data_IF_412728283858
#
_entry.id   IF_412728283858
#
_cell.length_a   1.000
_cell.length_b   1.000
_cell.length_c   1.000
_cell.angle_alpha   90.00
_cell.angle_beta   90.00
_cell.angle_gamma   90.00
#
_symmetry.space_group_name_H-M   'P 1'
#
loop_
_entity.id
_entity.type
_entity.pdbx_description
1 polymer ?
#
# COMPACT_ATOMS: atom_id res chain seq x y z
N UNK A 1 1.03 7.16 11.97
CA UNK A 1 2.43 7.46 11.52
C UNK A 1 2.44 8.65 12.19
N UNK A 2 4.48 9.17 12.10
CA UNK A 2 4.60 10.25 11.76
C UNK A 2 5.32 10.80 10.43
N UNK A 3 4.90 12.01 9.98
CA UNK A 3 5.40 12.82 9.14
C UNK A 3 6.27 13.65 9.67
N UNK A 4 7.50 14.00 8.87
CA UNK A 4 8.48 15.18 9.67
C UNK A 4 7.84 16.00 9.10
N UNK A 5 7.71 17.40 9.25
CA UNK A 5 6.93 18.36 8.88
C UNK A 5 7.84 18.93 7.66
N UNK A 6 6.88 19.91 7.03
CA UNK A 6 7.71 19.68 5.26
C UNK A 6 7.94 18.88 4.94
N UNK A 7 7.52 18.08 5.01
CA UNK A 7 8.09 16.59 3.80
C UNK A 7 6.80 16.54 2.78
N UNK A 8 5.44 16.72 3.34
CA UNK A 8 5.04 16.84 1.85
C UNK A 8 5.14 18.09 1.50
N UNK A 9 6.03 19.47 1.79
CA UNK A 9 5.95 20.09 1.00
C UNK A 9 7.24 20.06 -0.04
N UNK A 10 8.01 18.78 0.06
CA UNK A 10 9.33 19.06 -0.41
C UNK A 10 10.28 19.58 0.24
N UNK A 11 10.15 19.76 1.33
CA UNK A 11 11.46 20.62 2.12
C UNK A 11 12.32 19.94 1.78
N UNK A 12 13.57 20.70 2.00
CA UNK A 12 15.25 20.40 1.99
C UNK A 12 15.84 20.93 2.59
N UNK A 13 16.97 20.03 3.22
CA UNK A 13 18.11 21.19 3.89
C UNK A 13 19.28 21.58 3.10
N UNK A 14 19.59 20.82 1.89
CA UNK A 14 20.21 20.76 1.13
C UNK A 14 21.62 19.50 1.31
N UNK A 15 20.96 18.51 1.59
CA UNK A 15 21.54 17.00 2.11
C UNK A 15 22.21 17.44 3.40
N UNK A 16 21.85 18.43 4.43
CA UNK A 16 22.27 18.59 5.38
C UNK A 16 21.44 17.53 6.72
N UNK A 17 22.11 17.32 7.47
CA UNK A 17 20.93 15.63 7.60
C UNK A 17 21.24 16.30 9.15
N UNK A 18 21.59 17.24 9.80
CA UNK A 18 21.89 17.70 11.15
C UNK A 18 21.90 19.62 11.30
N UNK A 19 20.74 19.63 10.88
CA UNK A 19 20.80 21.35 10.82
C UNK A 19 20.11 21.39 12.14
N UNK A 20 20.48 21.34 13.51
CA UNK A 20 20.26 21.83 14.27
C UNK A 20 20.72 23.12 14.93
N UNK A 21 21.73 23.95 14.61
CA UNK A 21 22.12 25.19 14.89
C UNK A 21 21.99 25.58 13.62
N UNK A 22 21.14 26.02 13.07
CA UNK A 22 20.77 26.55 11.52
C UNK A 22 19.54 27.18 12.10
N UNK A 23 19.49 28.63 12.54
CA UNK A 23 18.23 29.51 12.18
C UNK A 23 18.36 30.28 11.35
N UNK A 24 17.92 29.51 9.83
CA UNK A 24 18.21 30.34 8.33
C UNK A 24 17.47 29.23 7.18
N UNK A 25 17.38 29.78 6.14
CA UNK A 25 16.61 29.20 5.33
C UNK A 25 17.06 27.57 5.23
N UNK A 26 17.92 27.26 5.25
CA UNK A 26 18.34 25.52 5.37
C UNK A 26 17.04 25.12 6.26
N UNK A 27 17.03 25.69 7.36
CA UNK A 27 15.76 24.53 8.02
C UNK A 27 14.11 25.74 8.48
N UNK A 28 14.31 26.76 8.05
CA UNK A 28 12.77 27.64 7.42
C UNK A 28 11.63 27.02 6.50
N UNK A 29 10.43 27.27 6.41
CA UNK A 29 9.31 26.47 5.36
C UNK A 29 9.47 27.12 4.58
N UNK A 30 10.14 26.70 3.47
CA UNK A 30 9.69 27.54 2.16
C UNK A 30 8.71 27.26 1.46
N UNK A 31 7.72 28.51 1.83
CA UNK A 31 6.26 28.17 1.03
C UNK A 31 5.70 28.41 -0.07
N UNK A 32 6.92 29.13 -0.67
CA UNK A 32 7.07 30.01 -1.80
C UNK A 32 6.95 29.00 -2.81
N UNK A 33 7.78 27.81 -2.83
CA UNK A 33 8.51 26.56 -3.59
C UNK A 33 7.88 25.69 -2.83
N UNK A 34 6.26 25.54 -2.16
CA UNK A 34 6.17 24.20 -1.88
C UNK A 34 5.67 23.46 -2.77
N UNK A 35 5.95 22.21 -2.95
CA UNK A 35 5.19 21.30 -3.94
C UNK A 35 3.72 20.69 -3.54
N UNK A 36 2.86 21.33 -4.72
CA UNK A 36 0.96 21.11 -4.41
C UNK A 36 1.37 19.88 -4.81
N UNK A 37 2.15 19.14 -6.22
CA UNK A 37 1.32 17.77 -6.01
C UNK A 37 2.09 16.98 -4.94
N UNK A 38 2.99 16.64 -4.56
CA UNK A 38 3.38 16.07 -2.81
C UNK A 38 2.13 16.05 -2.12
N UNK A 39 1.68 17.58 -2.11
CA UNK A 39 1.03 18.04 -0.97
C UNK A 39 -0.59 17.05 -0.95
N UNK A 40 -1.00 17.19 -2.26
CA UNK A 40 -2.03 16.30 -3.03
C UNK A 40 -1.56 14.86 -2.56
N UNK A 41 -0.55 14.26 -3.36
CA UNK A 41 -0.47 12.62 -2.94
C UNK A 41 -0.54 12.55 -1.54
N UNK A 42 0.48 13.35 -0.85
CA UNK A 42 0.35 12.99 0.99
C UNK A 42 -1.01 13.03 1.52
N UNK A 43 -1.78 14.17 1.57
CA UNK A 43 -3.17 14.21 1.20
C UNK A 43 -4.03 12.56 1.13
N UNK A 44 -3.78 12.47 -0.21
CA UNK A 44 -4.86 11.01 -0.41
C UNK A 44 -3.89 9.74 0.04
N UNK A 45 -3.03 9.83 0.54
CA UNK A 45 -2.46 8.72 1.16
C UNK A 45 -2.81 8.61 2.55
N UNK A 46 -3.13 9.84 3.21
CA UNK A 46 -3.31 9.64 4.52
C UNK A 46 -4.88 9.45 4.58
N UNK A 47 -5.33 10.25 3.75
CA UNK A 47 -6.84 10.14 3.91
C UNK A 47 -7.30 8.77 3.07
N UNK A 48 -6.72 7.91 2.31
CA UNK A 48 -6.45 6.35 2.31
C UNK A 48 -6.47 5.37 3.40
N UNK A 49 -5.26 5.58 4.20
CA UNK A 49 -5.14 5.08 5.65
C UNK A 49 -6.08 5.48 6.76
N UNK A 50 -6.57 6.52 6.63
CA UNK A 50 -8.01 6.63 7.52
C UNK A 50 -9.03 6.33 7.44
N UNK A 51 -9.14 6.05 6.27
CA UNK A 51 -10.46 5.72 5.37
C UNK A 51 -10.79 4.03 6.40
N UNK A 52 -9.33 3.26 5.74
CA UNK A 52 -9.53 1.70 5.66
C UNK A 52 -8.91 1.64 7.31
N UNK A 53 -9.53 0.75 8.15
CA UNK A 53 -9.16 0.10 9.16
C UNK A 53 -8.17 -0.91 8.95
N UNK A 54 -8.06 -1.76 7.81
CA UNK A 54 -6.85 -2.48 7.52
C UNK A 54 -5.69 -1.91 7.70
N UNK A 55 -4.92 -0.85 7.44
CA UNK A 55 -4.13 -0.19 7.53
C UNK A 55 -3.82 0.37 9.21
N UNK A 56 -4.49 0.25 9.84
CA UNK A 56 -4.77 0.94 11.54
C UNK A 56 -5.21 0.14 12.14
N UNK A 57 -4.57 -1.32 12.05
CA UNK A 57 -5.50 -2.52 12.59
C UNK A 57 -4.32 -2.67 14.51
N UNK A 58 -4.78 -2.79 15.55
CA UNK A 58 -4.68 -2.78 16.65
C UNK A 58 -3.33 -4.18 17.27
N UNK A 59 -3.67 -5.01 16.42
CA UNK A 59 -3.46 -6.54 16.31
C UNK A 59 -2.48 -6.69 14.89
N UNK A 60 -0.91 -7.78 15.21
CA UNK A 60 -0.60 -7.88 14.33
C UNK A 60 -1.77 -8.97 13.09
N UNK A 61 -0.84 -9.16 12.19
CA UNK A 61 -0.99 -10.48 11.07
C UNK A 61 -0.81 -11.44 11.61
N UNK A 62 -1.86 -12.50 11.57
CA UNK A 62 -1.08 -13.83 11.58
C UNK A 62 -1.04 -14.87 10.98
N UNK A 63 -1.21 -14.55 9.49
CA UNK A 63 -1.28 -15.29 7.93
C UNK A 63 -2.26 -16.66 8.45
N UNK A 64 -3.50 -16.45 9.74
CA UNK A 64 -4.42 -17.81 9.83
C UNK A 64 -5.51 -17.27 8.94
N UNK A 65 -6.61 -18.37 8.44
CA UNK A 65 -7.23 -18.60 7.45
C UNK A 65 -8.78 -17.78 8.52
N UNK A 66 -9.28 -16.78 8.14
CA UNK A 66 -10.62 -16.40 8.27
C UNK A 66 -11.31 -16.86 8.22
N UNK A 67 -12.30 -17.06 9.19
CA UNK A 67 -13.19 -18.07 9.34
C UNK A 67 -14.41 -17.09 8.89
N UNK A 68 -15.03 -17.39 8.00
CA UNK A 68 -16.45 -16.91 7.56
C UNK A 68 -17.20 -17.68 6.93
N UNK A 69 -18.81 -17.58 7.67
CA UNK A 69 -19.80 -19.03 7.04
C UNK A 69 -19.83 -18.60 5.71
N UNK A 70 -19.55 -19.51 4.57
CA UNK A 70 -19.88 -19.87 3.57
C UNK A 70 -19.14 -19.07 2.36
N UNK A 71 -18.15 -18.58 2.76
CA UNK A 71 -16.67 -18.46 1.90
C UNK A 71 -15.27 -19.39 2.00
N UNK A 72 -14.76 -19.15 1.43
CA UNK A 72 -13.17 -20.00 1.20
C UNK A 72 -12.58 -18.77 2.78
N UNK A 73 -11.49 -20.02 3.23
CA UNK A 73 -11.19 -19.68 4.58
C UNK A 73 -9.90 -19.26 3.59
N UNK A 74 -9.84 -17.81 3.66
CA UNK A 74 -8.47 -17.15 3.06
C UNK A 74 -7.93 -16.52 4.24
N UNK A 75 -6.22 -16.38 4.42
CA UNK A 75 -5.51 -15.68 5.67
C UNK A 75 -5.74 -14.35 5.48
N UNK A 76 -5.29 -13.54 6.95
CA UNK A 76 -5.68 -11.95 6.82
C UNK A 76 -4.13 -11.66 5.98
N UNK A 77 -3.31 -12.30 5.91
CA UNK A 77 -2.59 -11.43 5.15
C UNK A 77 -1.64 -12.56 4.35
N UNK A 78 -1.53 -12.96 3.24
CA UNK A 78 -0.64 -13.38 2.40
C UNK A 78 0.46 -12.50 1.21
N UNK A 79 1.50 -13.32 1.25
CA UNK A 79 2.37 -12.77 0.16
C UNK A 79 2.83 -12.91 -1.23
N UNK A 80 3.40 -12.73 -1.86
CA UNK A 80 3.36 -13.33 -3.58
C UNK A 80 4.13 -12.71 -4.04
N UNK A 81 5.34 -13.61 -4.26
CA UNK A 81 6.24 -13.32 -5.48
C UNK A 81 5.70 -12.06 -7.05
N UNK A 82 6.63 -11.71 -7.61
CA UNK A 82 5.83 -11.07 -8.47
C UNK A 82 5.26 -12.19 -9.89
N UNK A 83 5.55 -13.17 -10.18
CA UNK A 83 5.38 -14.08 -10.50
C UNK A 83 3.23 -14.96 -10.09
N UNK A 84 2.97 -14.25 -9.21
CA UNK A 84 1.58 -14.68 -8.85
C UNK A 84 1.49 -16.02 -7.45
N UNK A 85 3.24 -16.64 -7.56
CA UNK A 85 3.13 -17.73 -6.34
C UNK A 85 3.05 -17.12 -5.11
N UNK A 86 2.64 -17.74 -3.97
CA UNK A 86 2.75 -17.74 -2.60
C UNK A 86 4.19 -17.61 -2.14
N UNK A 87 4.53 -16.78 -1.66
CA UNK A 87 6.03 -16.50 -0.94
C UNK A 87 6.40 -17.81 -0.01
N UNK A 88 6.99 -18.68 -0.23
CA UNK A 88 7.43 -19.66 0.56
C UNK A 88 8.55 -19.13 1.68
N UNK A 89 9.13 -19.77 2.77
CA UNK A 89 10.05 -19.96 3.28
C UNK A 89 11.39 -19.17 3.15
N UNK A 90 11.96 -20.35 2.02
CA UNK A 90 12.92 -19.91 0.80
C UNK A 90 13.14 -19.19 0.55
N UNK A 91 11.93 -18.24 -0.52
CA UNK A 91 11.80 -17.58 -0.88
C UNK A 91 12.08 -16.28 -0.16
N UNK A 92 11.78 -16.23 0.95
CA UNK A 92 12.53 -14.55 1.73
C UNK A 92 13.69 -14.87 1.76
N UNK A 93 14.47 -15.88 2.07
CA UNK A 93 15.91 -16.06 2.43
C UNK A 93 17.04 -15.88 1.21
N UNK A 94 16.42 -16.04 -0.13
CA UNK A 94 16.72 -15.28 -1.49
C UNK A 94 16.75 -14.16 -1.85
N UNK A 95 17.78 -13.42 -1.93
CA UNK A 95 18.44 -12.32 -1.51
C UNK A 95 17.66 -11.23 -3.18
N UNK A 96 16.98 -12.38 -4.16
CA UNK A 96 15.74 -11.29 -5.40
C UNK A 96 14.65 -10.77 -4.30
N UNK A 97 14.39 -10.88 -2.94
CA UNK A 97 13.22 -10.12 -2.39
C UNK A 97 13.61 -8.36 -2.57
N UNK A 98 13.36 -7.73 -3.54
CA UNK A 98 13.46 -6.63 -4.01
C UNK A 98 12.03 -6.29 -4.34
N UNK A 99 11.74 -7.00 -4.62
CA UNK A 99 9.94 -6.80 -5.31
C UNK A 99 8.84 -7.78 -4.64
N UNK A 100 8.18 -7.26 -4.22
CA UNK A 100 7.04 -8.53 -3.54
C UNK A 100 5.60 -7.76 -3.63
N UNK A 101 4.70 -8.36 -3.94
CA UNK A 101 3.08 -8.31 -3.75
C UNK A 101 2.71 -9.03 -2.11
N UNK A 102 1.83 -8.21 -1.84
CA UNK A 102 0.68 -8.38 -0.54
C UNK A 102 -0.30 -8.14 -0.93
N UNK A 103 -1.03 -9.37 -0.28
CA UNK A 103 -2.40 -9.39 -0.37
C UNK A 103 -2.79 -8.98 1.39
N UNK A 104 -4.01 -8.11 1.65
CA UNK A 104 -4.61 -7.37 2.83
C UNK A 104 -5.98 -7.94 2.94
N UNK A 105 -6.59 -8.84 3.58
CA UNK A 105 -8.02 -9.38 3.95
C UNK A 105 -8.50 -8.51 4.52
N UNK A 106 -9.49 -7.24 4.17
CA UNK A 106 -10.26 -6.54 4.68
C UNK A 106 -11.49 -7.47 5.75
N UNK A 107 -11.59 -8.54 5.50
CA UNK A 107 -12.30 -9.06 6.53
C UNK A 107 -11.31 -9.95 7.77
N UNK A 108 -10.20 -9.99 7.91
CA UNK A 108 -9.34 -10.17 8.56
C UNK A 108 -9.31 -9.63 9.73
N UNK A 109 -9.66 -8.40 10.03
CA UNK A 109 -9.36 -7.47 11.24
C UNK A 109 -10.36 -8.59 12.03
N UNK A 110 -9.29 -8.40 13.56
CA UNK A 110 -9.79 -9.09 14.65
C UNK A 110 -10.36 -7.87 15.50
N UNK A 111 -10.52 -7.30 15.29
CA UNK A 111 -10.82 -5.87 16.01
C UNK A 111 -12.05 -5.55 16.19
N UNK A 112 -12.70 -5.05 17.55
CA UNK A 112 -13.85 -4.76 17.59
C UNK A 112 -14.15 -3.41 17.62
N UNK A 113 -15.31 -2.86 17.23
CA UNK A 113 -15.47 -1.42 17.51
C UNK A 113 -15.96 -0.56 18.48
N UNK A 114 -15.74 0.25 19.23
CA UNK A 114 -16.59 0.62 20.50
C UNK A 114 -18.18 0.22 21.22
N UNK A 115 -18.17 -0.62 19.93
CA UNK A 115 -20.11 -1.13 20.53
C UNK A 115 -20.05 -2.54 20.64
N UNK A 116 -18.85 -3.47 20.52
CA UNK A 116 -18.34 -4.59 20.21
C UNK A 116 -18.88 -4.92 18.81
N UNK A 117 -18.91 -4.65 18.04
CA UNK A 117 -19.05 -4.87 16.59
C UNK A 117 -17.77 -5.13 15.85
N UNK A 118 -18.09 -5.93 15.10
CA UNK A 118 -17.03 -7.00 13.78
C UNK A 118 -16.49 -5.45 13.02
N UNK A 119 -15.23 -5.63 13.03
CA UNK A 119 -14.93 -4.44 11.87
C UNK A 119 -14.43 -4.77 10.68
N UNK A 120 -14.85 -4.70 9.90
CA UNK A 120 -14.73 -5.16 8.44
C UNK A 120 -14.25 -3.85 7.49
N UNK A 121 -13.35 -3.99 6.63
CA UNK A 121 -13.10 -3.14 5.62
C UNK A 121 -12.83 -3.87 3.89
N UNK A 122 -12.61 -3.37 2.91
CA UNK A 122 -12.10 -3.51 1.83
C UNK A 122 -10.80 -4.57 1.94
N UNK A 123 -10.70 -5.83 0.76
CA UNK A 123 -9.40 -6.10 1.02
C UNK A 123 -8.36 -5.34 -0.33
N UNK A 124 -7.26 -5.40 0.30
CA UNK A 124 -6.31 -5.02 -0.81
C UNK A 124 -5.04 -5.47 -1.36
N UNK A 125 -4.37 -5.13 -2.33
CA UNK A 125 -3.27 -5.68 -3.05
C UNK A 125 -2.15 -4.60 -3.09
N UNK A 126 -0.70 -4.87 -2.33
CA UNK A 126 0.13 -3.77 -2.72
C UNK A 126 0.94 -4.48 -3.70
N UNK A 127 1.94 -4.10 -4.41
CA UNK A 127 2.94 -4.56 -5.56
C UNK A 127 3.94 -3.88 -5.12
N UNK A 128 5.01 -3.81 -4.26
CA UNK A 128 6.08 -3.31 -4.33
C UNK A 128 7.42 -3.29 -4.93
N UNK A 129 8.05 -2.46 -6.21
CA UNK A 129 8.86 -2.91 -6.95
C UNK A 129 10.15 -2.05 -6.66
N UNK A 130 10.99 -2.24 -6.18
CA UNK A 130 12.27 -2.27 -5.46
C UNK A 130 13.68 -2.58 -6.56
N UNK A 131 12.99 -3.06 -7.63
CA UNK A 131 13.75 -2.75 -8.51
C UNK A 131 14.43 -2.17 -9.16
N UNK A 132 14.92 -1.78 -10.01
CA UNK A 132 15.38 -0.75 -11.35
C UNK A 132 14.96 -0.61 -12.48
N UNK A 133 14.69 -1.81 -13.26
CA UNK A 133 13.56 -2.35 -14.03
C UNK A 133 12.28 -2.24 -13.64
N UNK A 134 11.51 -2.13 -14.50
CA UNK A 134 9.56 -2.07 -14.89
C UNK A 134 9.79 -3.85 -14.31
N UNK A 135 8.70 -4.37 -13.38
CA UNK A 135 8.43 -5.93 -12.97
C UNK A 135 7.00 -6.04 -13.66
N UNK A 136 6.62 -6.78 -14.00
CA UNK A 136 5.40 -7.61 -13.71
C UNK A 136 4.72 -8.44 -12.84
N UNK A 137 3.77 -7.71 -12.49
CA UNK A 137 3.00 -8.56 -10.95
C UNK A 137 2.05 -9.29 -11.58
N UNK A 138 2.27 -10.45 -11.80
CA UNK A 138 0.73 -11.61 -11.18
C UNK A 138 -0.29 -11.26 -9.98
N UNK A 139 -1.25 -10.77 -10.49
CA UNK A 139 -2.28 -10.21 -9.58
C UNK A 139 -3.14 -11.75 -8.83
N UNK A 140 -2.97 -11.86 -7.38
CA UNK A 140 -3.55 -13.01 -6.51
C UNK A 140 -4.73 -13.39 -7.83
N UNK A 141 -5.14 -15.15 -7.45
CA UNK A 141 -6.20 -15.57 -8.34
C UNK A 141 -7.48 -15.20 -7.80
N UNK A 142 -8.41 -15.40 -8.16
CA UNK A 142 -9.76 -15.00 -8.06
C UNK A 142 -10.93 -15.46 -6.40
N UNK A 143 -9.91 -16.04 -5.79
CA UNK A 143 -10.21 -16.31 -4.36
C UNK A 143 -10.02 -15.07 -3.31
N UNK A 144 -9.11 -14.17 -3.60
CA UNK A 144 -8.82 -13.41 -3.38
C UNK A 144 -9.71 -11.74 -3.25
N UNK A 145 -10.20 -11.89 -4.11
CA UNK A 145 -11.14 -10.66 -5.19
C UNK A 145 -11.44 -11.00 -6.47
N UNK A 146 -12.09 -11.01 -6.90
CA UNK A 146 -12.26 -11.03 -8.70
C UNK A 146 -11.86 -10.08 -9.55
N UNK A 147 -11.71 -8.73 -8.86
CA UNK A 147 -10.66 -7.54 -9.65
C UNK A 147 -10.55 -6.57 -8.77
N UNK A 148 -9.17 -5.94 -9.27
CA UNK A 148 -8.48 -4.87 -8.44
C UNK A 148 -8.79 -3.82 -8.96
N UNK A 149 -9.03 -2.68 -8.78
CA UNK A 149 -9.23 -1.35 -8.77
C UNK A 149 -7.75 -0.32 -8.33
N UNK A 150 -6.70 0.34 -8.74
CA UNK A 150 -5.90 1.02 -8.48
C UNK A 150 -6.08 2.06 -7.75
N UNK A 151 -5.57 2.62 -7.00
CA UNK A 151 -6.35 3.79 -5.78
C UNK A 151 -4.55 4.44 -5.47
N UNK A 152 -3.99 4.07 -5.62
CA UNK A 152 -2.39 4.84 -5.54
C UNK A 152 -1.19 4.20 -6.51
N UNK A 153 -0.59 5.18 -7.33
CA UNK A 153 0.67 5.07 -8.03
C UNK A 153 1.87 5.72 -7.87
N UNK A 154 2.82 5.71 -7.42
CA UNK A 154 3.75 6.47 -7.11
C UNK A 154 4.73 7.07 -8.12
N UNK A 155 4.62 6.75 -9.29
CA UNK A 155 4.97 6.91 -10.53
C UNK A 155 4.23 8.71 -10.98
N UNK A 156 2.36 8.25 -10.85
CA UNK A 156 1.77 9.41 -11.90
C UNK A 156 1.86 10.37 -10.26
N UNK A 157 2.27 9.93 -8.84
CA UNK A 157 2.12 11.13 -8.17
C UNK A 157 0.20 11.45 -7.59
N UNK A 158 -0.35 10.82 -8.11
CA UNK A 158 -1.61 10.95 -8.20
C UNK A 158 -2.52 9.58 -7.71
N UNK A 159 -4.26 9.97 -7.37
CA UNK A 159 -5.04 8.94 -7.17
C UNK A 159 -5.58 8.38 -8.25
N UNK A 160 -5.36 6.59 -8.65
CA UNK A 160 -5.92 6.71 -10.00
C UNK A 160 -7.20 6.44 -9.97
N UNK A 161 -8.38 7.52 -9.84
CA UNK A 161 -9.88 8.20 -9.99
C UNK A 161 -10.44 7.55 -11.24
N UNK A 162 -11.12 6.55 -11.51
CA UNK A 162 -11.22 5.81 -12.79
C UNK A 162 -10.36 5.14 -13.91
N UNK A 163 -9.54 4.35 -13.29
CA UNK A 163 -8.65 3.70 -14.02
C UNK A 163 -9.27 2.48 -13.77
N UNK A 164 -9.29 1.52 -14.80
CA UNK A 164 -10.05 0.37 -14.92
C UNK A 164 -9.57 -0.63 -14.26
N UNK A 165 -10.59 -1.29 -13.14
CA UNK A 165 -10.45 -2.38 -12.49
C UNK A 165 -9.79 -3.28 -13.54
N UNK A 166 -8.12 -4.43 -12.47
CA UNK A 166 -7.53 -5.17 -13.06
C UNK A 166 -8.26 -6.79 -12.35
N UNK A 167 -8.49 -7.57 -13.59
CA UNK A 167 -8.86 -8.73 -13.05
C UNK A 167 -7.96 -9.48 -12.41
N UNK A 168 -8.09 -10.38 -11.55
CA UNK A 168 -7.77 -11.46 -10.57
C UNK A 168 -6.95 -12.48 -11.55
N UNK A 169 -5.88 -12.97 -11.06
CA UNK A 169 -5.06 -13.84 -12.40
C UNK A 169 -4.45 -12.61 -13.16
N UNK A 170 -4.84 -11.48 -13.39
CA UNK A 170 -4.03 -10.82 -14.58
C UNK A 170 -2.88 -10.19 -14.20
N UNK A 171 -1.57 -9.82 -15.55
CA UNK A 171 -0.60 -9.40 -14.82
C UNK A 171 -0.30 -7.80 -14.87
N UNK A 172 0.14 -7.35 -14.41
CA UNK A 172 0.20 -5.39 -14.43
C UNK A 172 2.03 -5.19 -14.71
N UNK A 173 2.30 -4.73 -15.16
CA UNK A 173 3.75 -3.83 -15.02
C UNK A 173 4.00 -2.86 -13.98
N UNK A 174 4.85 -2.99 -13.05
CA UNK A 174 4.81 -2.02 -12.06
C UNK A 174 6.36 -1.07 -12.30
N UNK A 175 6.39 -0.13 -12.62
CA UNK A 175 7.76 0.99 -12.73
C UNK A 175 8.92 0.59 -11.39
N UNK A 176 10.16 0.91 -12.96
CA UNK A 176 11.13 0.83 -11.66
C UNK A 176 10.73 1.96 -10.30
N UNK A 177 11.04 1.30 -8.87
CA UNK A 177 11.35 2.05 -8.12
C UNK A 177 9.82 2.83 -7.34
N UNK A 178 8.68 2.01 -7.94
CA UNK A 178 7.02 2.54 -7.53
C UNK A 178 6.68 1.45 -6.69
N UNK A 179 5.23 1.51 -5.97
CA UNK A 179 4.63 1.11 -5.41
C UNK A 179 3.16 1.55 -6.37
N UNK A 180 2.63 0.57 -6.33
CA UNK A 180 0.62 0.21 -6.65
C UNK A 180 0.10 -0.18 -5.41
N UNK A 181 -1.00 0.72 -5.18
CA UNK A 181 -1.80 -0.01 -4.10
C UNK A 181 -3.20 -0.09 -5.44
N UNK A 182 -3.80 -1.56 -4.75
CA UNK A 182 -4.93 -1.59 -5.58
C UNK A 182 -6.10 -2.78 -4.78
N UNK A 183 -7.28 -1.30 -4.55
CA UNK A 183 -8.93 -2.32 -3.94
C UNK A 183 -9.66 -2.94 -4.28
N UNK A 184 -10.00 -3.87 -3.67
CA UNK A 184 -11.15 -5.05 -4.03
C UNK A 184 -12.00 -4.24 -5.03
N UNK A 185 -12.61 -4.24 -6.28
CA UNK A 185 -13.86 -3.53 -6.64
C UNK A 185 -15.28 -4.18 -6.42
N UNK A 186 -15.98 -3.45 -6.29
CA UNK A 186 -17.09 -3.85 -5.95
C UNK A 186 -17.60 -5.25 -7.00
N UNK A 187 -18.49 -6.21 -6.56
CA UNK A 187 -18.85 -6.91 -7.51
C UNK A 187 -20.20 -6.38 -8.44
N UNK A 188 -19.45 -6.29 -9.67
CA UNK A 188 -20.71 -5.45 -10.41
C UNK A 188 -21.83 -6.58 -10.76
#
# INVERSE_FOLDING_TARGET
PMICHGDELGRTQGGNNNGYCQDNEITWIDWANADSGLIEFTRSVAELRAAHPVFRRRRFFDGLPVRRRGSIHLPDISWFTPDGSEMSDEDWDSGFGKSISVYLNGHGIPDLDPRGQRVTDDSFVLCFNAHHEPIDFTLPPKEFGTAWQPVIYTVDGAVMEGSRPVAAGATLTVEPRAVIVLQEAPES
#
